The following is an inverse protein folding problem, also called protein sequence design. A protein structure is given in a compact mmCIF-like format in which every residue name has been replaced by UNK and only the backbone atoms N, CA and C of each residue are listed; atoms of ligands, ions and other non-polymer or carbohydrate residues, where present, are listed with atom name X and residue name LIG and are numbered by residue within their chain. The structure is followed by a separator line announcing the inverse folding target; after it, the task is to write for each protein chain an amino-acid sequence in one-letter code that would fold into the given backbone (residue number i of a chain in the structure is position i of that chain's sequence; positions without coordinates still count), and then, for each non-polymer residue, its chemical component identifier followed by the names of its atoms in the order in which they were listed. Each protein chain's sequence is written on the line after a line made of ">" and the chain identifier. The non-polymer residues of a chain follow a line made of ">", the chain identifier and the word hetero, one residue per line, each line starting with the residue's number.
data_IF_951630650073
#
_entry.id   IF_951630650073
#
_cell.length_a   1.000
_cell.length_b   1.000
_cell.length_c   1.000
_cell.angle_alpha   90.00
_cell.angle_beta   90.00
_cell.angle_gamma   90.00
#
_symmetry.space_group_name_H-M   'P 1'
#
loop_
_entity.id
_entity.type
_entity.pdbx_description
1 polymer ?
#
# COMPACT_ATOMS: atom_id res chain seq x y z
N UNK A 1 -11.96 1.05 16.49
CA UNK A 1 -12.21 1.22 14.86
C UNK A 1 -12.39 -0.08 14.13
N UNK A 2 -13.58 0.32 13.15
CA UNK A 2 -13.98 -1.05 12.15
C UNK A 2 -13.18 -1.99 11.41
N UNK A 3 -13.22 -3.27 11.32
CA UNK A 3 -12.07 -3.80 10.34
C UNK A 3 -11.99 -2.93 9.08
N UNK A 4 -13.13 -2.35 8.87
CA UNK A 4 -13.34 -1.49 7.70
C UNK A 4 -12.23 -0.16 7.54
N UNK A 5 -12.35 0.03 8.52
CA UNK A 5 -11.01 1.21 9.08
C UNK A 5 -9.65 0.89 9.05
N UNK A 6 -9.47 -0.07 9.98
CA UNK A 6 -8.04 -0.99 10.12
C UNK A 6 -7.73 -1.03 8.45
N UNK A 7 -8.75 -1.80 7.95
CA UNK A 7 -7.77 -2.30 6.25
C UNK A 7 -7.46 -0.84 5.33
N UNK A 8 -8.80 0.59 5.61
CA UNK A 8 -8.41 1.36 5.25
C UNK A 8 -6.71 1.71 5.53
N UNK A 9 -6.71 1.73 6.85
CA UNK A 9 -5.37 2.41 6.62
C UNK A 9 -4.27 1.58 6.37
N UNK A 10 -4.06 0.47 6.53
CA UNK A 10 -2.97 0.10 6.44
C UNK A 10 -3.03 -0.57 4.46
N UNK A 11 -3.87 0.43 3.61
CA UNK A 11 -3.91 0.49 2.14
C UNK A 11 -3.21 1.63 2.20
N UNK A 12 -3.64 2.85 3.10
CA UNK A 12 -3.06 3.97 3.33
C UNK A 12 -1.82 4.15 3.25
N UNK A 13 -0.79 3.08 4.39
CA UNK A 13 0.37 3.20 4.69
C UNK A 13 0.84 2.15 3.80
N UNK A 14 0.33 1.57 2.44
CA UNK A 14 0.92 1.31 1.29
C UNK A 14 1.22 1.56 0.56
N UNK A 15 0.10 2.58 0.20
CA UNK A 15 -0.04 4.09 -0.71
C UNK A 15 1.35 4.73 -0.67
N UNK A 16 1.26 5.18 0.79
CA UNK A 16 2.74 5.88 1.61
C UNK A 16 4.09 5.10 1.24
N UNK A 17 4.10 4.23 1.25
CA UNK A 17 5.58 3.91 1.58
C UNK A 17 5.95 3.28 0.01
N UNK A 18 5.31 3.40 -0.56
CA UNK A 18 5.34 3.27 -2.19
C UNK A 18 5.77 4.36 -2.55
N UNK A 19 5.01 5.17 -2.50
CA UNK A 19 4.97 6.76 -3.12
C UNK A 19 6.39 6.96 -2.54
N UNK A 20 6.79 7.05 -1.56
CA UNK A 20 8.03 7.26 -0.48
C UNK A 20 9.65 6.90 -1.25
N UNK A 21 9.22 5.98 -1.81
CA UNK A 21 10.54 5.19 -2.66
C UNK A 21 10.79 5.85 -4.13
N UNK A 22 9.49 6.33 -4.67
CA UNK A 22 9.55 7.32 -5.69
C UNK A 22 10.08 8.57 -5.77
N UNK A 23 9.48 9.11 -4.70
CA UNK A 23 9.58 10.08 -4.44
C UNK A 23 11.37 10.85 -3.48
N UNK A 24 11.84 9.93 -3.12
CA UNK A 24 13.30 10.01 -2.70
C UNK A 24 13.76 9.49 -3.97
N UNK A 25 13.21 8.48 -5.12
CA UNK A 25 14.63 8.50 -6.23
C UNK A 25 14.43 9.61 -6.98
N UNK A 26 13.61 10.74 -6.49
CA UNK A 26 13.01 11.51 -7.67
C UNK A 26 13.28 12.30 -6.90
N UNK A 27 13.59 13.12 -5.70
CA UNK A 27 14.88 13.99 -4.98
C UNK A 27 15.87 13.80 -5.13
N UNK A 28 16.48 12.74 -5.30
CA UNK A 28 18.17 12.02 -5.87
C UNK A 28 18.37 12.90 -7.49
N UNK A 29 16.90 12.03 -8.29
CA UNK A 29 17.19 12.71 -9.47
C UNK A 29 16.76 13.89 -10.16
N UNK A 30 16.44 14.73 -9.04
CA UNK A 30 16.43 16.52 -9.29
C UNK A 30 17.89 17.10 -9.36
N UNK A 31 18.78 16.75 -9.02
CA UNK A 31 20.46 17.03 -9.21
C UNK A 31 21.42 16.40 -10.22
N UNK A 32 20.52 15.39 -10.91
CA UNK A 32 21.09 15.14 -12.66
C UNK A 32 20.88 16.19 -13.23
N UNK A 33 21.59 16.83 -14.37
CA UNK A 33 21.81 17.19 -15.74
C UNK A 33 21.24 16.42 -16.77
N UNK A 34 20.85 15.52 -16.90
CA UNK A 34 20.00 14.45 -17.75
C UNK A 34 19.36 13.37 -17.46
N UNK A 35 18.21 13.33 -17.49
CA UNK A 35 17.00 12.05 -17.20
C UNK A 35 17.54 11.37 -18.15
N UNK A 36 17.44 9.69 -18.04
CA UNK A 36 17.22 8.58 -18.78
C UNK A 36 16.39 7.58 -17.87
N UNK A 37 15.68 6.49 -18.60
CA UNK A 37 15.09 5.29 -17.75
C UNK A 37 16.20 4.75 -17.00
N UNK A 38 16.59 3.88 -17.66
CA UNK A 38 18.51 3.56 -16.58
C UNK A 38 19.11 4.49 -15.63
N UNK A 39 18.95 5.18 -15.64
CA UNK A 39 19.66 6.27 -14.56
C UNK A 39 18.47 6.64 -13.61
N UNK A 40 17.46 6.80 -13.76
CA UNK A 40 16.17 6.53 -12.95
C UNK A 40 16.01 4.88 -12.06
N UNK A 41 16.26 4.17 -12.92
CA UNK A 41 15.81 2.44 -12.03
C UNK A 41 17.09 2.14 -11.61
N UNK A 42 18.34 2.75 -11.71
CA UNK A 42 19.14 2.86 -10.95
C UNK A 42 19.08 3.00 -9.72
N UNK A 43 18.85 4.54 -10.05
CA UNK A 43 18.50 5.69 -8.33
C UNK A 43 17.77 4.50 -7.53
N UNK A 44 16.17 3.68 -7.89
CA UNK A 44 15.47 2.76 -7.65
C UNK A 44 15.76 1.76 -7.17
N UNK A 45 16.79 1.25 -7.86
CA UNK A 45 17.51 0.10 -6.86
C UNK A 45 18.60 0.90 -5.77
N UNK A 46 19.06 1.72 -5.88
CA UNK A 46 19.59 2.65 -4.38
C UNK A 46 18.82 2.29 -3.36
N UNK A 47 17.64 2.87 -3.49
CA UNK A 47 16.72 2.92 -2.22
C UNK A 47 16.66 1.72 -2.26
N UNK A 48 16.62 0.43 -3.28
CA UNK A 48 16.15 -1.06 -2.58
C UNK A 48 14.10 -1.16 -2.59
N UNK A 49 14.28 -2.47 -2.25
CA UNK A 49 13.10 -3.28 -1.94
C UNK A 49 12.34 -2.93 -1.15
N UNK A 50 12.90 -2.90 0.09
CA UNK A 50 12.48 -2.78 1.59
C UNK A 50 10.93 -2.38 1.67
N UNK A 51 11.33 -0.71 0.86
CA UNK A 51 9.62 -0.27 0.92
C UNK A 51 8.70 -0.98 0.00
N UNK A 52 9.01 -1.73 -0.81
CA UNK A 52 7.91 -1.83 -1.92
C UNK A 52 7.40 -3.43 -1.18
N UNK A 53 8.64 -4.61 -0.31
CA UNK A 53 7.97 -5.13 -0.25
C UNK A 53 6.95 -4.73 0.97
N UNK A 54 7.45 -3.68 1.38
CA UNK A 54 6.71 -3.93 2.97
C UNK A 54 5.07 -2.88 2.80
N UNK A 55 4.89 -2.33 1.69
CA UNK A 55 4.07 -1.91 1.24
C UNK A 55 3.26 -2.57 0.48
N UNK A 56 3.98 -4.19 -0.17
CA UNK A 56 3.35 -5.37 -0.53
C UNK A 56 2.43 -5.91 0.32
N UNK A 57 2.76 -6.18 1.39
CA UNK A 57 2.12 -6.79 2.78
C UNK A 57 1.75 -5.63 3.65
N UNK A 58 1.68 -4.44 3.63
CA UNK A 58 0.69 -3.64 4.19
C UNK A 58 -0.83 -3.75 3.46
N UNK A 59 -0.31 -3.57 1.73
CA UNK A 59 -1.34 -3.72 0.92
C UNK A 59 -2.67 -5.32 1.01
N UNK A 60 -1.66 -6.00 1.26
CA UNK A 60 -2.43 -7.61 1.30
C UNK A 60 -3.14 -7.60 2.42
N UNK A 61 -2.80 -6.95 3.81
CA UNK A 61 -3.09 -7.38 4.85
C UNK A 61 -4.24 -6.27 4.96
N UNK A 62 -4.24 -4.86 4.60
CA UNK A 62 -5.64 -3.71 4.39
C UNK A 62 -6.58 -4.91 3.62
N UNK A 63 -6.01 -5.31 2.58
CA UNK A 63 -7.30 -5.52 1.57
C UNK A 63 -8.28 -6.90 2.45
N UNK A 64 -7.22 -7.85 3.01
CA UNK A 64 -7.99 -8.98 4.25
C UNK A 64 -8.95 -8.48 5.05
N UNK A 65 -8.35 -7.29 5.78
CA UNK A 65 -9.04 -6.95 6.53
C UNK A 65 -10.76 -5.98 6.47
N UNK A 66 -10.59 -5.59 4.82
CA UNK A 66 -11.57 -4.82 4.27
C UNK A 66 -12.78 -6.13 4.17
N UNK A 67 -12.41 -7.16 3.22
CA UNK A 67 -13.01 -7.94 2.86
C UNK A 67 -13.09 -8.97 3.91
N UNK A 68 -12.99 -8.85 5.33
CA UNK A 68 -13.38 -9.88 6.55
C UNK A 68 -14.10 -8.93 7.31
N UNK A 69 -14.16 -7.42 7.02
CA UNK A 69 -14.96 -6.76 7.70
C UNK A 69 -16.56 -6.51 6.86
N UNK A 70 -16.27 -7.11 5.69
CA UNK A 70 -17.49 -7.37 4.59
C UNK A 70 -18.43 -8.32 5.06
N UNK A 71 -17.52 -9.18 4.84
CA UNK A 71 -18.01 -10.66 5.14
C UNK A 71 -18.66 -10.98 6.65
N UNK A 72 -18.47 -10.03 7.59
CA UNK A 72 -18.97 -10.11 8.47
C UNK A 72 -20.30 -9.59 8.58
N UNK A 73 -20.32 -8.73 8.19
CA UNK A 73 -21.83 -7.67 8.04
C UNK A 73 -22.53 -8.06 7.14
N UNK A 74 -22.33 -9.18 6.07
CA UNK A 74 -22.73 -10.07 5.22
C UNK A 74 -23.86 -10.81 5.83
N UNK A 75 -22.57 -11.87 7.00
CA UNK A 75 -23.08 -12.82 7.73
C UNK A 75 -24.19 -12.60 9.19
N UNK A 76 -23.72 -11.32 9.25
CA UNK A 76 -25.19 -10.79 10.11
C UNK A 76 -26.03 -10.14 9.69
N UNK A 77 -26.11 -9.91 8.79
CA UNK A 77 -27.44 -9.25 8.48
C UNK A 77 -28.33 -10.44 7.75
N UNK A 78 -27.67 -11.53 6.93
CA UNK A 78 -28.26 -13.10 6.63
C UNK A 78 -29.13 -13.70 8.32
N UNK A 79 -28.07 -13.55 9.17
CA UNK A 79 -28.70 -13.86 10.72
C UNK A 79 -29.91 -13.24 11.22
N UNK A 80 -30.08 -12.02 10.65
CA UNK A 80 -30.84 -11.15 11.08
C UNK A 80 -32.63 -11.53 10.39
N UNK A 81 -32.11 -12.16 9.30
CA UNK A 81 -33.54 -12.29 8.25
C UNK A 81 -34.02 -13.51 8.51
N UNK A 82 -33.01 -14.47 9.35
CA UNK A 82 -33.68 -15.76 9.50
C UNK A 82 -34.56 -16.05 11.15
N UNK A 83 -34.40 -14.83 11.88
CA UNK A 83 -35.67 -14.76 12.97
C UNK A 83 -36.54 -13.96 12.68
#
# INVERSE_FOLDING_TARGET
>A
MSKRGTGVAFIAISAFLISSKYISASIFGSGVSSWSESLYDNMLGYVGNTLSIFSLFAFIIGTAYIVWGEYEDWKNKNKNTNQ
#
